data_IF_838371102376
#
_entry.id   IF_838371102376
#
_cell.length_a   1.000
_cell.length_b   1.000
_cell.length_c   1.000
_cell.angle_alpha   90.00
_cell.angle_beta   90.00
_cell.angle_gamma   90.00
#
_symmetry.space_group_name_H-M   'P 1'
#
loop_
_entity.id
_entity.type
_entity.pdbx_description
1 polymer ?
#
# COMPACT_ATOMS: atom_id res chain seq x y z
N UNK A 1 44.82 -19.47 -1.08
CA UNK A 1 45.71 -18.72 -0.64
C UNK A 1 45.15 -17.89 0.56
N UNK A 2 45.59 -18.43 2.08
CA UNK A 2 45.18 -17.09 2.72
C UNK A 2 46.22 -16.06 3.25
N UNK A 3 45.16 -14.58 3.37
CA UNK A 3 47.06 -13.72 3.66
C UNK A 3 47.80 -14.11 4.75
N UNK A 4 49.31 -14.12 4.42
CA UNK A 4 50.13 -14.00 5.58
C UNK A 4 49.95 -13.09 6.72
N UNK A 5 49.09 -12.17 6.82
CA UNK A 5 48.95 -11.41 7.56
C UNK A 5 47.56 -11.34 8.35
N UNK A 6 47.01 -12.37 8.49
CA UNK A 6 45.23 -12.41 8.73
C UNK A 6 44.55 -11.61 8.60
N UNK A 7 44.77 -10.34 7.92
CA UNK A 7 44.22 -9.21 7.42
C UNK A 7 43.48 -8.84 6.67
N UNK A 8 41.98 -8.85 6.38
CA UNK A 8 41.42 -8.66 4.87
C UNK A 8 40.46 -7.05 4.89
N UNK A 9 40.81 -6.50 3.56
CA UNK A 9 40.26 -5.41 2.63
C UNK A 9 38.72 -6.14 2.94
N UNK A 10 37.73 -4.81 3.61
CA UNK A 10 36.27 -4.81 3.38
C UNK A 10 36.35 -4.47 2.14
N UNK A 11 35.12 -5.00 1.10
CA UNK A 11 35.05 -4.53 -0.30
C UNK A 11 34.73 -2.97 -0.36
N UNK A 12 33.51 -2.67 0.64
CA UNK A 12 32.84 -2.00 0.92
C UNK A 12 33.18 -0.46 1.39
N UNK A 13 34.42 -0.60 2.35
CA UNK A 13 34.71 1.00 2.75
C UNK A 13 36.34 0.83 2.50
N UNK A 14 36.84 -0.25 2.38
CA UNK A 14 38.37 -0.51 2.03
C UNK A 14 38.92 -0.43 3.50
N UNK A 15 38.58 -0.55 4.53
CA UNK A 15 39.28 -0.45 5.64
C UNK A 15 39.87 -1.91 5.70
N UNK A 16 40.75 -2.16 6.67
CA UNK A 16 41.62 -3.55 6.59
C UNK A 16 40.96 -4.09 8.11
N UNK A 17 40.44 -5.01 8.47
CA UNK A 17 39.56 -6.28 9.17
C UNK A 17 40.59 -7.20 9.33
N UNK A 18 40.59 -7.81 10.93
CA UNK A 18 40.46 -9.41 11.50
C UNK A 18 40.03 -10.35 10.47
N UNK A 19 40.48 -11.46 9.71
CA UNK A 19 40.02 -12.13 9.24
C UNK A 19 38.63 -12.87 10.12
N UNK A 20 38.59 -13.24 11.37
CA UNK A 20 37.30 -13.38 11.94
C UNK A 20 36.21 -12.11 12.32
N UNK A 21 36.17 -11.27 11.50
CA UNK A 21 35.81 -10.28 11.58
C UNK A 21 35.36 -9.88 10.29
N UNK A 22 35.39 -10.30 9.03
CA UNK A 22 35.08 -10.27 8.08
C UNK A 22 33.79 -11.72 7.30
N UNK A 23 32.77 -11.24 7.06
CA UNK A 23 31.67 -11.71 6.05
C UNK A 23 31.87 -11.96 4.67
N UNK A 24 31.74 -13.12 3.95
CA UNK A 24 32.12 -13.52 2.77
C UNK A 24 30.19 -13.99 1.92
N UNK A 25 29.86 -13.66 1.03
CA UNK A 25 29.38 -14.07 0.27
C UNK A 25 29.69 -15.55 -0.29
N UNK A 26 28.32 -16.29 0.22
CA UNK A 26 28.76 -17.26 -0.62
C UNK A 26 28.53 -17.59 -2.20
N UNK A 27 29.49 -18.44 -2.34
CA UNK A 27 29.22 -18.95 -3.99
C UNK A 27 28.37 -20.06 -3.95
N UNK A 28 27.38 -19.78 -4.53
CA UNK A 28 25.92 -20.61 -5.47
C UNK A 28 26.16 -21.76 -6.70
N UNK A 29 26.96 -20.71 -7.45
CA UNK A 29 27.52 -21.25 -9.19
C UNK A 29 27.84 -22.79 -8.70
N UNK A 30 27.74 -23.12 -7.53
CA UNK A 30 28.74 -24.79 -8.21
C UNK A 30 26.99 -26.03 -8.79
N UNK A 31 26.31 -25.44 -8.67
CA UNK A 31 24.69 -25.93 -9.33
C UNK A 31 24.19 -25.50 -10.62
N UNK A 32 24.90 -24.24 -11.50
CA UNK A 32 23.56 -24.17 -12.61
C UNK A 32 24.92 -23.95 -13.41
N UNK A 33 26.29 -23.73 -13.64
CA UNK A 33 26.99 -23.68 -14.93
C UNK A 33 27.27 -22.32 -15.08
N UNK A 34 26.37 -21.37 -14.84
CA UNK A 34 26.28 -19.95 -14.73
C UNK A 34 27.31 -18.95 -14.53
N UNK A 35 28.42 -18.68 -15.37
CA UNK A 35 29.81 -17.97 -14.42
C UNK A 35 28.85 -16.71 -14.12
N UNK A 36 29.12 -16.24 -12.90
CA UNK A 36 29.48 -14.61 -12.58
C UNK A 36 29.35 -13.75 -12.98
N UNK A 37 28.88 -12.70 -14.17
CA UNK A 37 29.73 -11.77 -15.46
C UNK A 37 30.92 -11.28 -14.82
N UNK A 38 31.22 -11.01 -13.62
CA UNK A 38 32.70 -10.85 -13.42
C UNK A 38 33.49 -11.93 -14.25
N UNK A 39 34.72 -11.36 -14.49
CA UNK A 39 36.23 -12.02 -14.80
C UNK A 39 36.78 -13.18 -14.09
N UNK A 40 35.90 -13.17 -12.49
CA UNK A 40 36.88 -14.09 -11.57
C UNK A 40 35.91 -14.71 -11.14
N UNK A 41 36.17 -16.12 -11.74
CA UNK A 41 34.71 -17.03 -11.73
C UNK A 41 34.84 -17.93 -9.75
N UNK A 42 35.44 -17.45 -9.17
CA UNK A 42 35.73 -18.14 -8.08
C UNK A 42 35.92 -17.13 -6.86
N UNK A 43 35.34 -15.78 -7.14
CA UNK A 43 35.63 -14.38 -6.29
C UNK A 43 34.35 -15.05 -5.29
N UNK A 44 34.99 -15.13 -3.81
CA UNK A 44 34.22 -14.54 -3.02
C UNK A 44 34.13 -13.00 -2.03
N UNK A 45 33.66 -12.61 -2.14
CA UNK A 45 33.65 -11.02 -2.12
C UNK A 45 33.10 -10.83 -0.04
N UNK A 46 34.45 -10.06 0.48
CA UNK A 46 34.64 -9.69 1.75
C UNK A 46 34.07 -8.76 2.14
N UNK A 47 32.98 -8.75 3.49
CA UNK A 47 32.25 -7.22 3.89
C UNK A 47 32.59 -7.27 5.45
N UNK A 48 32.92 -6.21 6.06
CA UNK A 48 33.45 -6.01 7.79
C UNK A 48 31.86 -6.33 8.12
N UNK A 49 31.42 -6.38 9.44
CA UNK A 49 30.45 -6.60 10.10
C UNK A 49 29.58 -4.90 10.21
N UNK A 50 30.00 -3.57 10.26
CA UNK A 50 29.73 -2.58 10.14
C UNK A 50 28.88 -2.57 8.85
N UNK A 51 29.48 -2.83 7.46
CA UNK A 51 28.78 -2.93 6.14
C UNK A 51 27.68 -3.72 5.77
N UNK A 52 27.90 -4.81 6.20
CA UNK A 52 26.37 -6.29 6.42
C UNK A 52 25.34 -5.31 7.30
N UNK A 53 25.58 -4.72 8.52
CA UNK A 53 24.83 -4.45 9.63
C UNK A 53 24.07 -3.38 8.58
N UNK A 54 25.17 -2.31 8.42
CA UNK A 54 24.43 -1.17 7.03
C UNK A 54 23.49 -1.47 6.08
N UNK A 55 24.30 -2.90 5.13
CA UNK A 55 23.21 -3.23 4.45
C UNK A 55 21.44 -4.01 4.95
N UNK A 56 21.90 -4.50 6.24
CA UNK A 56 20.70 -5.67 6.61
C UNK A 56 19.43 -4.11 7.54
N UNK A 57 19.99 -3.10 7.95
CA UNK A 57 19.49 -2.16 8.21
C UNK A 57 19.00 -0.95 7.44
N UNK A 58 19.19 -0.95 5.54
CA UNK A 58 18.37 -0.30 4.71
C UNK A 58 17.26 -0.02 5.18
N UNK A 59 16.98 1.01 4.66
CA UNK A 59 15.14 1.06 4.85
C UNK A 59 14.24 -0.35 4.57
N UNK A 60 13.19 -0.12 5.24
CA UNK A 60 11.97 -1.27 5.15
C UNK A 60 11.72 -0.66 3.25
N UNK A 61 12.31 -1.74 2.73
CA UNK A 61 11.47 -1.47 1.39
C UNK A 61 12.90 -1.74 0.44
N UNK A 62 14.11 -2.21 0.87
CA UNK A 62 14.97 -1.56 0.11
C UNK A 62 16.13 -2.56 0.03
N UNK A 63 15.82 -3.35 1.51
CA UNK A 63 16.86 -4.06 1.51
C UNK A 63 16.83 -5.26 0.83
N UNK A 64 18.73 -5.53 0.14
CA UNK A 64 18.04 -6.21 -0.89
C UNK A 64 18.32 -7.66 -0.66
N UNK A 65 17.35 -8.32 -0.99
CA UNK A 65 17.77 -9.59 -0.24
C UNK A 65 18.12 -10.60 -1.69
N UNK A 66 18.78 -11.95 -1.10
CA UNK A 66 19.36 -12.65 -2.37
C UNK A 66 18.26 -14.11 -2.99
N UNK A 67 18.23 -13.86 -3.83
CA UNK A 67 16.93 -14.91 -4.41
C UNK A 67 16.92 -16.26 -3.46
N UNK A 68 15.18 -16.37 -3.67
CA UNK A 68 14.59 -17.58 -2.58
C UNK A 68 15.13 -17.57 -1.16
N UNK A 69 15.16 -15.87 -0.77
CA UNK A 69 14.94 -15.31 0.53
C UNK A 69 16.04 -16.04 1.97
N UNK A 70 17.32 -16.47 1.10
CA UNK A 70 18.28 -17.03 1.82
C UNK A 70 19.07 -16.37 2.76
N UNK A 71 19.42 -14.83 2.46
CA UNK A 71 19.94 -13.80 3.03
C UNK A 71 20.06 -12.51 2.07
N UNK A 72 20.85 -11.92 2.56
CA UNK A 72 21.54 -10.41 1.58
C UNK A 72 22.08 -10.37 0.67
N UNK A 73 21.78 -10.14 -0.47
CA UNK A 73 22.30 -9.79 -1.93
C UNK A 73 23.81 -9.68 -1.42
N UNK A 74 24.46 -9.60 -2.11
CA UNK A 74 26.01 -9.41 -2.21
C UNK A 74 26.05 -8.19 -2.88
N UNK A 75 26.96 -7.13 -2.28
CA UNK A 75 27.28 -5.60 -2.67
C UNK A 75 28.14 -5.41 -3.63
N UNK A 76 28.64 -6.43 -4.43
CA UNK A 76 29.31 -6.46 -5.37
C UNK A 76 28.50 -6.43 -6.40
N UNK A 77 28.60 -5.33 -7.12
CA UNK A 77 28.13 -4.91 -8.91
C UNK A 77 28.23 -6.26 -9.85
N UNK A 78 26.80 -6.88 -10.19
CA UNK A 78 26.81 -7.94 -10.94
C UNK A 78 26.98 -9.29 -10.06
N UNK A 79 27.15 -9.63 -8.73
CA UNK A 79 27.54 -10.37 -8.08
C UNK A 79 25.96 -11.05 -7.62
N UNK A 80 25.18 -12.02 -7.85
CA UNK A 80 23.92 -12.55 -7.06
C UNK A 80 24.18 -13.38 -6.43
N UNK A 81 25.36 -13.65 -5.69
CA UNK A 81 25.30 -14.51 -4.52
C UNK A 81 24.78 -14.28 -3.42
N UNK A 82 23.99 -15.04 -2.49
CA UNK A 82 23.67 -14.27 -1.21
C UNK A 82 24.89 -14.27 0.30
N UNK A 83 25.35 -13.10 1.17
CA UNK A 83 25.72 -13.41 2.34
C UNK A 83 24.19 -14.28 2.90
N UNK A 84 25.05 -15.72 3.19
CA UNK A 84 23.89 -16.06 4.63
C UNK A 84 23.09 -15.73 5.58
N UNK A 85 22.19 -15.49 5.75
CA UNK A 85 21.52 -15.23 7.12
C UNK A 85 21.95 -15.77 8.01
N UNK A 86 22.23 -17.38 8.40
CA UNK A 86 22.55 -18.07 9.16
C UNK A 86 24.17 -17.62 9.85
N UNK A 87 24.93 -16.80 8.72
CA UNK A 87 26.63 -16.17 9.08
C UNK A 87 26.31 -15.31 9.88
N UNK A 88 25.37 -14.19 9.84
CA UNK A 88 25.60 -12.51 9.86
C UNK A 88 24.18 -12.65 11.10
N UNK A 89 23.04 -13.62 11.58
CA UNK A 89 22.10 -13.53 11.99
C UNK A 89 22.66 -13.10 14.01
N UNK A 90 23.85 -13.58 14.40
CA UNK A 90 24.36 -12.93 15.42
C UNK A 90 24.90 -11.59 16.10
N UNK A 91 25.41 -11.09 14.30
CA UNK A 91 25.85 -9.98 14.25
C UNK A 91 24.41 -8.80 14.22
N UNK A 92 23.32 -9.43 13.87
CA UNK A 92 21.99 -8.38 13.94
C UNK A 92 21.54 -8.47 15.23
N UNK A 93 20.95 -6.60 15.76
CA UNK A 93 20.19 -6.55 15.84
C UNK A 93 18.62 -7.08 15.95
N UNK A 94 17.98 -7.64 17.24
CA UNK A 94 16.66 -8.52 17.41
C UNK A 94 15.74 -7.82 16.29
N UNK A 95 16.22 -6.25 16.54
CA UNK A 95 14.84 -5.07 16.00
C UNK A 95 15.36 -5.88 13.98
N UNK A 96 16.09 -5.93 14.03
CA UNK A 96 16.75 -6.32 12.65
C UNK A 96 16.44 -7.43 12.15
N UNK A 97 16.76 -8.82 12.77
CA UNK A 97 16.61 -9.93 12.81
C UNK A 97 15.08 -10.02 12.15
N UNK A 98 14.01 -9.72 13.04
CA UNK A 98 12.46 -9.66 12.62
C UNK A 98 11.98 -9.48 11.92
N UNK A 99 12.63 -7.93 10.94
CA UNK A 99 12.54 -7.45 9.95
C UNK A 99 12.87 -8.37 8.85
N UNK A 100 13.84 -8.94 9.06
CA UNK A 100 14.90 -9.41 8.28
C UNK A 100 14.32 -10.60 7.43
N UNK A 101 13.92 -11.51 8.72
CA UNK A 101 13.08 -12.29 8.39
C UNK A 101 11.79 -12.31 7.96
N UNK A 102 11.10 -11.62 8.29
CA UNK A 102 9.93 -11.33 7.81
C UNK A 102 9.88 -11.34 6.01
N UNK A 103 11.01 -10.27 5.99
CA UNK A 103 11.16 -10.11 4.60
C UNK A 103 11.70 -11.36 3.71
N UNK A 104 12.70 -12.03 4.25
CA UNK A 104 13.29 -13.44 3.76
C UNK A 104 12.13 -14.53 3.47
N UNK A 105 10.69 -14.58 4.41
CA UNK A 105 10.06 -15.34 4.53
C UNK A 105 9.20 -14.93 3.04
N UNK A 106 8.31 -13.59 3.18
CA UNK A 106 7.89 -13.12 1.68
C UNK A 106 8.53 -13.48 0.52
N UNK A 107 9.76 -13.47 0.23
CA UNK A 107 10.08 -13.73 -0.32
C UNK A 107 10.69 -15.45 -1.01
N UNK A 108 10.27 -15.79 0.39
CA UNK A 108 10.42 -17.26 -0.28
C UNK A 108 9.43 -17.84 -1.28
N UNK A 109 8.24 -17.37 0.31
CA UNK A 109 6.67 -17.44 -0.41
C UNK A 109 6.86 -17.13 -2.28
N UNK A 110 6.78 -15.92 -2.42
CA UNK A 110 6.78 -14.89 -3.88
C UNK A 110 7.44 -16.24 -4.99
N UNK A 111 8.70 -16.80 -4.72
CA UNK A 111 9.69 -17.78 -5.36
C UNK A 111 8.90 -19.28 -5.44
N UNK A 112 8.33 -19.46 -4.58
CA UNK A 112 7.53 -20.93 -3.95
C UNK A 112 6.44 -21.46 -5.22
N UNK A 113 6.50 -21.21 -6.19
CA UNK A 113 6.00 -21.28 -7.39
C UNK A 113 4.39 -21.90 -6.94
N UNK A 114 3.37 -21.44 -5.55
CA UNK A 114 2.56 -21.66 -5.19
C UNK A 114 1.44 -21.75 -5.87
N UNK A 115 0.34 -22.36 -6.57
CA UNK A 115 -0.81 -22.12 -7.43
C UNK A 115 -1.75 -21.82 -6.40
N UNK A 116 -2.89 -21.00 -6.99
CA UNK A 116 -3.70 -20.12 -6.07
C UNK A 116 -3.06 -19.75 -4.99
N UNK A 117 -1.86 -18.62 -4.72
CA UNK A 117 -1.68 -18.41 -3.67
C UNK A 117 -2.37 -16.77 -3.72
N UNK A 118 -2.99 -16.19 -2.67
CA UNK A 118 -3.46 -15.01 -2.48
C UNK A 118 -2.85 -14.43 -1.26
N UNK A 119 -3.34 -12.84 -1.04
CA UNK A 119 -2.42 -12.40 -0.15
C UNK A 119 -4.01 -11.50 0.14
N UNK A 120 -3.83 -11.29 1.54
CA UNK A 120 -4.91 -10.13 2.03
C UNK A 120 -4.45 -8.84 1.71
N UNK A 121 -5.56 -8.05 1.43
CA UNK A 121 -4.87 -6.27 0.98
C UNK A 121 -4.81 -5.85 2.35
N UNK A 122 -5.67 -6.38 3.61
CA UNK A 122 -5.75 -5.01 5.10
C UNK A 122 -3.83 -5.86 5.50
N UNK A 123 -3.63 -6.93 5.70
CA UNK A 123 -2.15 -7.14 6.41
C UNK A 123 -1.12 -7.67 6.00
N UNK A 124 -1.58 -7.98 3.97
CA UNK A 124 0.00 -8.91 3.43
C UNK A 124 -0.33 -10.61 3.70
N UNK A 125 -1.06 -11.11 4.62
CA UNK A 125 -0.84 -12.06 4.52
C UNK A 125 -1.29 -13.36 3.71
N UNK A 126 -0.12 -13.96 3.28
CA UNK A 126 -0.39 -14.96 2.50
C UNK A 126 -0.82 -15.77 2.60
N UNK A 127 -2.06 -16.51 1.70
CA UNK A 127 -2.45 -17.83 1.85
C UNK A 127 -2.70 -18.66 0.18
N UNK A 128 -2.46 -20.08 0.42
CA UNK A 128 -3.04 -21.15 -0.85
C UNK A 128 -3.93 -21.09 -0.19
N UNK A 129 -5.41 -21.12 -1.85
CA UNK A 129 -6.56 -21.15 -2.36
C UNK A 129 -6.86 -22.76 -2.24
N UNK A 130 -7.45 -22.85 -1.73
CA UNK A 130 -7.34 -24.57 -2.47
C UNK A 130 -8.94 -24.96 -3.73
N UNK A 131 -9.78 -23.66 -3.68
CA UNK A 131 -10.63 -23.81 -4.83
C UNK A 131 -10.78 -22.19 -5.46
N UNK A 132 -11.26 -22.53 -6.73
CA UNK A 132 -11.30 -21.21 -7.56
C UNK A 132 -12.15 -20.37 -7.08
N UNK A 133 -11.83 -18.96 -7.73
CA UNK A 133 -12.15 -17.74 -6.98
C UNK A 133 -13.90 -17.79 -7.78
N UNK A 134 -14.34 -18.73 -8.33
CA UNK A 134 -15.74 -18.75 -9.15
C UNK A 134 -16.39 -20.25 -7.71
N UNK A 135 -15.75 -21.11 -7.29
CA UNK A 135 -16.40 -21.97 -5.98
C UNK A 135 -16.59 -21.11 -4.74
N UNK A 136 -15.58 -20.40 -4.64
CA UNK A 136 -15.37 -19.85 -3.52
C UNK A 136 -15.00 -18.47 -3.53
N UNK A 137 -16.13 -17.54 -3.84
CA UNK A 137 -15.82 -15.77 -3.89
C UNK A 137 -15.34 -15.53 -2.94
N UNK A 138 -15.21 -15.88 -1.46
CA UNK A 138 -14.93 -15.15 -0.24
C UNK A 138 -13.47 -15.74 0.04
N UNK A 139 -12.54 -14.39 0.52
CA UNK A 139 -11.73 -14.03 1.03
C UNK A 139 -11.75 -13.94 2.56
N UNK A 140 -11.30 -15.23 3.05
CA UNK A 140 -10.86 -15.25 4.64
C UNK A 140 -9.94 -15.02 5.43
N UNK A 141 -9.31 -13.82 5.68
CA UNK A 141 -7.79 -13.53 6.35
C UNK A 141 -8.08 -14.55 7.78
N UNK A 142 -7.10 -15.44 7.88
CA UNK A 142 -6.75 -16.03 9.44
C UNK A 142 -6.60 -15.07 10.26
N UNK A 143 -5.16 -14.60 10.01
CA UNK A 143 -4.90 -13.32 10.41
C UNK A 143 -5.42 -11.99 10.89
N UNK A 144 -5.76 -11.05 10.01
CA UNK A 144 -6.51 -9.84 10.86
C UNK A 144 -8.06 -10.08 10.07
N UNK A 145 -8.05 -11.45 10.63
CA UNK A 145 -9.63 -11.34 9.93
C UNK A 145 -10.75 -10.61 8.94
N UNK A 146 -10.38 -9.94 8.45
CA UNK A 146 -10.94 -9.17 7.21
C UNK A 146 -11.29 -10.28 6.16
N UNK A 147 -12.48 -9.36 5.83
CA UNK A 147 -13.04 -10.45 4.77
C UNK A 147 -13.13 -9.47 3.65
N UNK A 148 -13.17 -10.48 2.33
CA UNK A 148 -13.14 -9.34 1.25
C UNK A 148 -13.63 -10.34 0.11
N UNK A 149 -14.31 -10.05 -1.29
CA UNK A 149 -14.56 -10.33 -2.41
C UNK A 149 -13.24 -11.08 -3.23
N UNK A 150 -12.96 -12.29 -3.52
CA UNK A 150 -11.76 -12.43 -4.15
C UNK A 150 -12.09 -11.90 -5.24
N UNK A 151 -13.02 -11.56 -6.24
CA UNK A 151 -12.89 -11.40 -7.72
C UNK A 151 -13.28 -10.00 -7.55
N UNK A 152 -13.87 -8.81 -6.86
CA UNK A 152 -14.08 -7.81 -6.84
C UNK A 152 -12.93 -7.07 -5.87
N UNK A 153 -12.76 -7.69 -4.94
CA UNK A 153 -11.84 -7.00 -3.74
C UNK A 153 -12.20 -5.99 -2.89
N UNK A 154 -13.89 -5.79 -2.81
CA UNK A 154 -14.63 -4.67 -1.99
C UNK A 154 -14.39 -5.70 -0.54
N UNK A 155 -14.79 -4.80 0.12
CA UNK A 155 -14.77 -5.80 1.51
C UNK A 155 -16.40 -6.71 1.60
N UNK A 156 -16.40 -7.73 2.36
CA UNK A 156 -17.46 -8.65 2.04
C UNK A 156 -18.34 -8.15 3.61
N UNK A 157 -19.32 -7.16 3.26
CA UNK A 157 -20.29 -6.67 4.09
C UNK A 157 -21.74 -6.84 3.44
N UNK A 158 -22.37 -6.53 4.47
CA UNK A 158 -24.07 -6.33 4.15
C UNK A 158 -24.40 -5.57 3.11
N UNK A 159 -23.71 -4.57 2.38
CA UNK A 159 -23.91 -4.50 0.84
C UNK A 159 -23.50 -5.34 -0.19
N UNK A 160 -22.48 -5.92 0.04
CA UNK A 160 -22.32 -6.83 -1.00
C UNK A 160 -22.86 -8.37 -1.20
N UNK A 161 -23.10 -8.28 0.27
CA UNK A 161 -23.73 -10.27 0.80
C UNK A 161 -25.66 -9.91 -0.21
N UNK A 162 -25.34 -10.89 -1.17
CA UNK A 162 -26.73 -11.64 -1.95
C UNK A 162 -26.18 -10.95 -2.98
N UNK A 163 -25.62 -9.91 -3.34
CA UNK A 163 -25.24 -9.23 -4.72
C UNK A 163 -24.10 -9.79 -5.60
N UNK A 164 -24.02 -10.19 -6.91
CA UNK A 164 -23.26 -9.91 -7.81
C UNK A 164 -22.39 -8.91 -7.60
N UNK A 165 -20.63 -8.87 -8.19
CA UNK A 165 -19.93 -7.87 -8.45
C UNK A 165 -20.35 -7.11 -9.61
N UNK A 166 -21.27 -7.75 -10.54
CA UNK A 166 -21.53 -6.56 -11.94
C UNK A 166 -22.84 -6.02 -11.03
N UNK A 167 -23.61 -6.44 -10.40
CA UNK A 167 -24.89 -5.06 -9.47
C UNK A 167 -24.12 -4.70 -8.72
N UNK A 168 -23.08 -4.78 -8.03
CA UNK A 168 -22.35 -3.97 -7.09
C UNK A 168 -21.35 -2.74 -7.85
N UNK A 169 -20.82 -2.79 -9.06
CA UNK A 169 -20.22 -1.81 -10.13
C UNK A 169 -21.49 -1.21 -10.68
N UNK A 170 -22.85 -1.48 -10.70
CA UNK A 170 -24.01 -0.35 -11.17
C UNK A 170 -24.81 0.52 -10.24
N UNK A 171 -24.86 -0.58 -9.09
CA UNK A 171 -25.05 0.18 -7.83
C UNK A 171 -23.93 1.51 -7.49
N UNK A 172 -22.43 1.21 -7.57
CA UNK A 172 -21.49 2.51 -7.49
C UNK A 172 -21.92 3.80 -8.79
N UNK A 173 -22.16 2.93 -9.87
CA UNK A 173 -22.30 3.62 -10.80
C UNK A 173 -23.75 4.92 -10.84
N UNK A 174 -24.64 4.25 -10.42
CA UNK A 174 -26.04 4.84 -9.71
C UNK A 174 -25.72 5.96 -8.61
N UNK A 175 -25.01 5.53 -7.52
CA UNK A 175 -25.15 6.04 -6.62
C UNK A 175 -23.77 7.22 -7.14
N UNK A 176 -23.13 6.98 -7.70
CA UNK A 176 -21.82 8.20 -8.02
C UNK A 176 -22.69 8.96 -9.06
N UNK A 177 -23.78 8.76 -10.17
CA UNK A 177 -24.50 9.28 -11.02
C UNK A 177 -25.44 10.52 -10.05
N UNK A 178 -25.76 9.75 -8.96
CA UNK A 178 -26.77 10.86 -8.35
C UNK A 178 -26.20 11.85 -7.48
N UNK A 179 -25.07 11.25 -6.76
CA UNK A 179 -23.76 12.46 -6.34
C UNK A 179 -23.40 13.70 -7.16
N UNK A 180 -23.35 13.05 -8.82
CA UNK A 180 -23.11 13.89 -9.56
C UNK A 180 -24.02 14.86 -10.49
N UNK A 181 -25.17 13.99 -9.79
CA UNK A 181 -26.55 14.78 -10.21
C UNK A 181 -26.90 15.76 -9.02
N UNK A 182 -26.95 15.56 -7.94
CA UNK A 182 -26.98 16.26 -6.72
C UNK A 182 -25.49 17.32 -6.43
N UNK A 183 -25.67 18.82 -6.58
CA UNK A 183 -24.57 19.44 -6.33
C UNK A 183 -23.95 19.59 -4.93
N UNK A 184 -22.46 19.42 -5.12
CA UNK A 184 -22.32 19.70 -4.06
C UNK A 184 -22.10 21.32 -3.31
N UNK A 185 -22.45 21.58 -2.45
CA UNK A 185 -23.20 23.00 -1.79
C UNK A 185 -22.06 23.04 -1.16
N UNK A 186 -20.70 22.51 -0.93
CA UNK A 186 -19.09 22.92 -0.94
C UNK A 186 -18.38 23.72 -2.14
N UNK A 187 -18.36 24.71 -2.20
CA UNK A 187 -17.12 25.27 -3.41
C UNK A 187 -16.07 25.54 -2.95
N UNK A 188 -15.40 25.24 -3.71
CA UNK A 188 -13.47 25.53 -3.44
C UNK A 188 -13.26 26.71 -4.58
N UNK A 189 -12.75 27.45 -4.03
CA UNK A 189 -12.19 28.96 -5.10
C UNK A 189 -10.71 27.99 -5.73
N UNK A 190 -9.81 29.03 -6.43
CA UNK A 190 -8.85 28.40 -6.86
C UNK A 190 -7.88 29.25 -6.23
N UNK A 191 -8.20 30.31 -5.41
CA UNK A 191 -7.48 30.54 -4.18
C UNK A 191 -6.93 29.55 -2.89
N UNK A 192 -7.82 28.37 -2.77
CA UNK A 192 -7.81 27.62 -1.66
C UNK A 192 -9.23 27.76 -1.10
N UNK A 193 -10.01 28.74 -0.60
CA UNK A 193 -10.86 29.38 -0.27
C UNK A 193 -12.44 28.68 -0.14
N UNK A 194 -13.04 28.28 0.80
CA UNK A 194 -13.89 27.39 0.59
C UNK A 194 -15.29 27.88 0.38
N UNK A 195 -16.40 27.91 0.52
CA UNK A 195 -17.71 28.81 0.42
C UNK A 195 -18.86 27.85 0.25
N UNK A 196 -19.81 28.12 1.16
CA UNK A 196 -21.19 27.70 1.13
C UNK A 196 -22.12 28.06 -0.37
N UNK A 197 -22.32 27.50 -0.89
CA UNK A 197 -23.40 27.43 -2.12
C UNK A 197 -24.36 28.15 -1.73
N UNK A 198 -25.22 27.66 -0.56
CA UNK A 198 -26.94 27.56 0.06
C UNK A 198 -26.21 29.39 0.75
N UNK A 199 -25.94 29.39 1.63
CA UNK A 199 -25.80 30.51 2.53
C UNK A 199 -24.60 31.62 2.60
N UNK A 200 -23.54 31.33 1.45
CA UNK A 200 -22.36 32.01 1.20
C UNK A 200 -21.12 32.11 2.56
N UNK A 201 -21.46 31.93 3.23
CA UNK A 201 -20.40 31.39 4.26
C UNK A 201 -19.18 30.94 3.46
N UNK A 202 -17.96 31.81 4.16
CA UNK A 202 -16.51 31.13 3.73
C UNK A 202 -15.92 30.44 4.90
N UNK A 203 -14.90 30.04 4.11
CA UNK A 203 -13.91 29.09 5.05
C UNK A 203 -14.73 27.86 5.55
N UNK A 204 -15.67 27.19 5.05
CA UNK A 204 -16.40 26.30 5.41
C UNK A 204 -15.81 24.91 5.50
N UNK A 205 -16.19 24.31 6.80
CA UNK A 205 -15.67 22.56 6.36
C UNK A 205 -17.10 21.48 6.32
N UNK A 206 -16.87 20.60 5.75
CA UNK A 206 -18.42 19.26 5.46
C UNK A 206 -18.53 19.45 6.99
N UNK A 207 -18.31 19.98 8.06
CA UNK A 207 -19.16 19.90 9.47
C UNK A 207 -20.53 21.11 9.34
N UNK A 208 -20.05 21.82 8.63
CA UNK A 208 -21.51 23.23 8.15
C UNK A 208 -22.43 22.71 7.89
N UNK A 209 -22.36 21.28 7.00
CA UNK A 209 -23.51 20.45 6.21
C UNK A 209 -24.27 19.92 7.33
N UNK A 210 -25.50 20.34 7.26
CA UNK A 210 -26.66 19.25 7.90
C UNK A 210 -25.91 17.29 7.19
N UNK A 211 -25.84 16.76 7.96
CA UNK A 211 -25.62 14.76 7.80
C UNK A 211 -27.16 14.23 7.73
N UNK A 212 -28.12 14.77 8.10
CA UNK A 212 -29.81 14.19 8.53
C UNK A 212 -30.21 14.15 7.43
N UNK A 213 -31.16 13.33 6.61
CA UNK A 213 -32.10 13.07 6.12
C UNK A 213 -33.36 13.96 6.20
N UNK A 214 -33.23 15.38 5.28
CA UNK A 214 -34.68 16.35 5.62
C UNK A 214 -35.63 15.54 4.54
N UNK A 215 -37.02 15.88 5.29
CA UNK A 215 -38.28 15.01 5.19
C UNK A 215 -38.30 16.21 3.63
N UNK A 216 -38.91 16.33 2.57
CA UNK A 216 -39.19 16.94 1.87
C UNK A 216 -40.02 17.91 1.65
N UNK A 217 -41.32 17.97 2.72
CA UNK A 217 -42.42 18.39 3.49
C UNK A 217 -41.85 19.40 5.10
N UNK A 218 -40.50 19.06 5.58
CA UNK A 218 -40.31 19.79 6.50
C UNK A 218 -38.64 20.74 5.96
N UNK A 219 -38.30 21.94 6.14
CA UNK A 219 -37.55 22.45 5.84
C UNK A 219 -36.06 22.00 6.56
N UNK A 220 -36.34 22.36 7.95
CA UNK A 220 -35.94 22.50 9.31
C UNK A 220 -35.53 20.67 9.60
N UNK A 221 -34.18 20.83 9.84
CA UNK A 221 -33.49 19.52 10.76
C UNK A 221 -34.09 19.69 12.50
N UNK A 222 -34.81 18.64 12.81
CA UNK A 222 -35.08 18.84 13.90
C UNK A 222 -34.01 17.73 14.93
N UNK A 223 -32.65 17.67 14.24
CA UNK A 223 -31.79 16.56 14.91
C UNK A 223 -30.46 17.52 15.46
N UNK A 224 -30.31 18.77 14.52
CA UNK A 224 -29.36 19.76 14.69
C UNK A 224 -29.73 20.85 14.13
N UNK A 225 -28.94 22.49 14.46
CA UNK A 225 -28.88 23.68 14.17
C UNK A 225 -28.46 23.90 12.61
N UNK A 226 -27.74 22.92 12.23
CA UNK A 226 -27.45 23.28 10.40
C UNK A 226 -28.95 23.44 9.37
N UNK A 227 -28.54 24.40 8.72
CA UNK A 227 -29.14 24.75 8.06
C UNK A 227 -29.08 24.35 6.49
N UNK A 228 -27.73 24.20 6.23
CA UNK A 228 -27.43 23.74 4.68
C UNK A 228 -27.37 22.56 4.95
N UNK A 229 -27.73 21.85 3.02
CA UNK A 229 -27.72 20.79 3.29
C UNK A 229 -26.61 20.64 2.33
N UNK A 230 -25.45 19.40 2.54
CA UNK A 230 -24.51 19.08 1.41
C UNK A 230 -24.46 19.35 -0.03
N UNK A 231 -25.81 18.13 -0.68
CA UNK A 231 -25.86 17.98 -2.05
C UNK A 231 -27.44 18.29 -1.89
N UNK A 232 -27.75 18.54 -3.06
CA UNK A 232 -29.57 19.36 -3.65
C UNK A 232 -29.41 18.94 -4.90
N UNK A 233 -30.28 18.83 -5.73
CA UNK A 233 -30.73 18.72 -6.88
C UNK A 233 -30.11 20.03 -7.57
N UNK A 234 -29.27 20.20 -8.62
CA UNK A 234 -28.93 21.25 -8.69
C UNK A 234 -29.65 22.34 -9.60
N UNK A 235 -30.30 21.41 -10.82
CA UNK A 235 -31.62 22.05 -11.55
C UNK A 235 -32.32 22.63 -10.85
N UNK A 236 -33.25 22.48 -9.96
CA UNK A 236 -34.11 22.67 -9.14
C UNK A 236 -33.53 24.10 -8.56
N UNK A 237 -32.18 24.07 -7.80
CA UNK A 237 -31.91 25.44 -7.57
C UNK A 237 -31.72 26.64 -8.59
N UNK A 238 -31.03 25.83 -9.47
CA UNK A 238 -30.32 27.05 -10.33
C UNK A 238 -31.86 27.82 -11.07
N UNK A 239 -33.30 26.72 -11.10
CA UNK A 239 -34.00 27.48 -11.74
C UNK A 239 -35.05 28.47 -10.43
N UNK A 240 -35.08 27.79 -9.03
CA UNK A 240 -35.07 28.92 -8.55
C UNK A 240 -34.16 30.12 -8.36
N UNK A 241 -33.14 30.08 -8.51
CA UNK A 241 -32.38 31.68 -8.56
C UNK A 241 -32.55 32.40 -9.19
N UNK A 242 -32.83 31.79 -10.92
CA UNK A 242 -33.18 32.68 -12.33
C UNK A 242 -34.14 33.03 -12.03
N UNK A 243 -35.48 32.10 -11.19
CA UNK A 243 -36.50 33.26 -11.14
C UNK A 243 -36.39 34.31 -9.68
N UNK A 244 -35.82 34.12 -9.00
CA UNK A 244 -35.97 35.27 -8.13
C UNK A 244 -35.13 36.37 -8.15
N UNK A 245 -33.75 35.60 -9.23
CA UNK A 245 -33.19 37.38 -10.20
C UNK A 245 -34.20 37.78 -11.03
N UNK A 246 -35.19 37.53 -11.77
CA UNK A 246 -35.94 37.75 -12.49
C UNK A 246 -36.85 39.06 -11.74
N UNK A 247 -37.71 37.93 -10.66
CA UNK A 247 -38.70 38.75 -9.69
C UNK A 247 -37.98 40.34 -9.19
N UNK A 248 -36.42 40.18 -8.56
CA UNK A 248 -35.92 41.31 -7.70
C UNK A 248 -35.80 42.20 -9.01
N UNK A 249 -35.01 41.84 -10.76
CA UNK A 249 -35.05 42.74 -11.87
C UNK A 249 -36.33 43.60 -12.30
N UNK A 250 -37.24 42.24 -12.27
CA UNK A 250 -38.60 42.96 -12.09
C UNK A 250 -39.06 43.60 -11.75
N UNK A 251 -38.78 44.28 -10.09
CA UNK A 251 -39.50 44.71 -9.14
C UNK A 251 -38.76 46.36 -9.59
N UNK A 252 -37.62 46.46 -10.10
CA UNK A 252 -36.85 47.45 -9.70
C UNK A 252 -36.83 48.46 -11.49
N UNK A 253 -37.87 47.84 -12.03
CA UNK A 253 -38.47 48.39 -12.96
C UNK A 253 -40.41 49.28 -13.04
#
# INVERSE_FOLDING_TARGET
>A
MLPKDGIIECFVCSDKFAFEDIIYCNNTDVLENRPCSSTHKYEIHPFCHDCVLGLASAAVGEIPLAKGGIGLRCMMTGCDNPILYSGIYKLLPSEIQNKLEERMFEESIGMALLVNLERCKKCNFAIQMEVDKEINKIFNCPACKATFCRTCERDWDDEHIGLSCEEMDKKDKKDKKEREMDGCNKMTCRCGMTQCYICREADIQYDHFCPHYRDPNNPNCNECNRNCLQFEDSNKRDEQLIKEIREREGAEA
#
